data_IF_278575021343
#
_entry.id   IF_278575021343
#
_cell.length_a   1.000
_cell.length_b   1.000
_cell.length_c   1.000
_cell.angle_alpha   90.00
_cell.angle_beta   90.00
_cell.angle_gamma   90.00
#
_symmetry.space_group_name_H-M   'P 1'
#
loop_
_entity.id
_entity.type
_entity.pdbx_description
1 polymer ?
#
# COMPACT_ATOMS: atom_id res chain seq x y z
N UNK A 1 3.71 53.56 -21.23
CA UNK A 1 2.92 52.77 -20.33
C UNK A 1 3.58 51.34 -20.02
N UNK A 2 3.49 50.19 -18.86
CA UNK A 2 4.38 49.39 -19.24
C UNK A 2 3.04 48.24 -19.96
N UNK A 3 3.68 47.99 -20.59
CA UNK A 3 2.04 46.91 -21.49
C UNK A 3 1.33 45.73 -20.42
N UNK A 4 0.06 45.57 -20.53
CA UNK A 4 -0.47 44.69 -19.33
C UNK A 4 0.09 43.25 -19.64
N UNK A 5 -0.20 43.09 -18.88
CA UNK A 5 0.04 41.22 -18.71
C UNK A 5 -0.95 40.49 -18.60
N UNK A 6 -1.08 39.60 -19.57
CA UNK A 6 -1.97 38.25 -19.80
C UNK A 6 -1.62 37.12 -19.35
N UNK A 7 -2.31 36.64 -18.66
CA UNK A 7 -2.28 35.03 -18.09
C UNK A 7 -3.32 34.04 -19.46
N UNK A 8 -3.04 32.96 -19.88
CA UNK A 8 -3.76 32.44 -21.11
C UNK A 8 -3.73 30.75 -20.60
N UNK A 9 -4.53 30.22 -20.43
CA UNK A 9 -4.39 28.70 -20.14
C UNK A 9 -4.89 28.05 -21.86
N UNK A 10 -3.96 27.56 -22.08
CA UNK A 10 -4.20 26.11 -23.09
C UNK A 10 -4.45 24.90 -22.94
N UNK A 11 -6.19 24.78 -23.37
CA UNK A 11 -6.10 23.03 -23.63
C UNK A 11 -6.35 22.28 -24.68
N UNK A 12 -5.42 21.89 -25.03
CA UNK A 12 -4.93 21.02 -26.21
C UNK A 12 -5.83 19.76 -26.18
N UNK A 13 -6.35 18.85 -26.71
CA UNK A 13 -7.30 17.58 -26.78
C UNK A 13 -7.38 17.34 -28.57
N UNK A 14 -6.87 15.77 -28.24
CA UNK A 14 -6.82 15.03 -29.88
C UNK A 14 -6.29 13.33 -30.15
N UNK A 15 -6.08 13.51 -30.71
CA UNK A 15 -5.04 11.91 -30.99
C UNK A 15 -3.41 12.41 -30.55
N UNK A 16 -3.09 11.30 -29.94
CA UNK A 16 -1.78 11.44 -29.53
C UNK A 16 -1.06 11.64 -30.56
N UNK A 17 -0.01 12.34 -31.01
CA UNK A 17 0.86 12.25 -32.25
C UNK A 17 2.28 12.90 -31.32
N UNK A 18 3.16 12.29 -31.54
CA UNK A 18 4.96 12.46 -31.60
C UNK A 18 4.66 14.19 -32.42
N UNK A 19 5.70 15.33 -31.43
CA UNK A 19 6.21 16.36 -31.80
C UNK A 19 4.78 17.46 -31.69
N UNK A 20 3.64 17.31 -31.15
CA UNK A 20 2.75 18.32 -30.45
C UNK A 20 3.16 19.24 -29.58
N UNK A 21 3.75 18.41 -28.54
CA UNK A 21 4.38 19.52 -27.60
C UNK A 21 5.36 20.07 -28.07
N UNK A 22 6.55 20.30 -28.98
CA UNK A 22 7.30 20.82 -29.56
C UNK A 22 7.09 22.02 -30.35
N UNK A 23 5.82 21.69 -31.20
CA UNK A 23 5.53 22.04 -32.00
C UNK A 23 4.90 23.67 -31.37
N UNK A 24 4.25 23.08 -30.50
CA UNK A 24 3.77 23.98 -29.68
C UNK A 24 4.47 25.47 -28.93
N UNK A 25 5.43 24.38 -28.28
CA UNK A 25 6.16 25.51 -26.93
C UNK A 25 7.28 26.25 -28.21
N UNK A 26 7.56 25.52 -29.49
CA UNK A 26 8.42 26.44 -30.39
C UNK A 26 7.63 28.05 -30.77
N UNK A 27 6.07 27.67 -30.36
CA UNK A 27 5.30 28.85 -31.37
C UNK A 27 5.47 29.77 -29.95
N UNK A 28 5.09 29.14 -28.75
CA UNK A 28 5.45 30.25 -27.80
C UNK A 28 6.59 30.75 -27.54
N UNK A 29 7.90 30.23 -27.65
CA UNK A 29 9.31 30.37 -28.00
C UNK A 29 9.40 31.79 -28.58
N UNK A 30 8.53 31.65 -29.68
CA UNK A 30 8.95 32.78 -31.11
C UNK A 30 8.21 34.16 -30.62
N UNK A 31 7.83 34.14 -29.26
CA UNK A 31 6.98 35.32 -28.63
C UNK A 31 7.32 35.60 -27.43
N UNK A 32 8.85 35.01 -26.84
CA UNK A 32 8.78 35.14 -25.71
C UNK A 32 8.00 34.47 -24.48
N UNK A 33 6.92 33.51 -24.64
CA UNK A 33 6.00 33.78 -23.85
C UNK A 33 6.47 33.11 -22.60
N UNK A 34 6.39 33.46 -21.42
CA UNK A 34 6.77 32.29 -19.87
C UNK A 34 5.93 31.67 -19.77
N UNK A 35 6.30 30.18 -19.14
CA UNK A 35 5.00 28.95 -19.32
C UNK A 35 5.00 29.41 -17.76
N UNK A 36 4.12 29.42 -16.92
CA UNK A 36 3.54 29.41 -15.25
C UNK A 36 3.41 27.86 -15.19
N UNK A 37 2.97 27.23 -16.01
CA UNK A 37 2.69 25.32 -15.46
C UNK A 37 2.63 24.77 -17.10
N UNK A 38 2.63 23.35 -16.65
CA UNK A 38 2.53 22.58 -17.62
C UNK A 38 2.22 21.46 -17.67
N UNK A 39 1.05 20.29 -18.00
CA UNK A 39 0.55 19.03 -17.24
C UNK A 39 0.34 18.61 -18.70
N UNK A 40 0.08 17.47 -19.20
CA UNK A 40 0.26 16.54 -20.21
C UNK A 40 -0.40 15.52 -19.35
N UNK A 41 -1.29 14.88 -20.20
CA UNK A 41 -2.10 13.38 -19.73
C UNK A 41 -2.34 12.26 -21.02
N UNK A 42 -2.07 11.50 -21.62
CA UNK A 42 -2.10 10.55 -22.36
C UNK A 42 -2.77 9.65 -22.03
N UNK A 43 -4.20 9.63 -22.29
CA UNK A 43 -5.32 8.50 -21.97
C UNK A 43 -6.00 7.90 -23.27
N UNK A 44 -5.72 6.37 -23.36
CA UNK A 44 -6.15 5.69 -24.36
C UNK A 44 -5.91 6.53 -26.21
N UNK A 45 -4.18 6.72 -26.21
CA UNK A 45 -3.77 7.84 -27.31
C UNK A 45 -4.92 9.05 -27.72
N UNK A 46 -5.41 9.79 -26.71
CA UNK A 46 -6.30 10.64 -26.56
C UNK A 46 -5.34 11.89 -25.24
N UNK A 47 -4.43 12.95 -26.40
CA UNK A 47 -3.75 13.46 -25.11
C UNK A 47 -4.47 14.51 -25.04
N UNK A 48 -4.23 14.89 -23.97
CA UNK A 48 -4.88 16.61 -23.33
C UNK A 48 -3.76 16.93 -22.45
N UNK A 49 -3.28 18.42 -22.55
CA UNK A 49 -2.40 18.63 -22.84
C UNK A 49 -2.49 20.01 -22.31
N UNK A 50 -2.45 20.59 -21.45
CA UNK A 50 -2.88 22.19 -20.44
C UNK A 50 -1.11 22.54 -20.02
N UNK A 51 -1.15 23.90 -21.28
CA UNK A 51 -0.36 25.00 -21.01
C UNK A 51 -0.89 26.19 -20.36
N UNK A 52 -0.59 26.37 -19.26
CA UNK A 52 -0.38 28.40 -18.81
C UNK A 52 0.53 29.06 -18.55
N UNK A 53 0.45 30.00 -19.25
CA UNK A 53 1.90 31.19 -20.10
C UNK A 53 1.24 32.29 -19.71
N UNK A 54 2.19 33.35 -19.62
CA UNK A 54 1.96 34.46 -19.42
C UNK A 54 2.61 35.39 -20.42
N UNK A 55 1.96 36.43 -20.99
CA UNK A 55 2.43 37.31 -22.23
C UNK A 55 1.97 38.52 -21.71
N UNK A 56 2.39 39.92 -22.54
CA UNK A 56 1.85 40.97 -23.05
C UNK A 56 0.70 41.27 -23.60
N UNK A 57 0.17 42.19 -23.62
CA UNK A 57 -1.41 42.01 -24.75
C UNK A 57 -0.78 42.45 -26.15
N UNK A 58 0.22 42.65 -26.41
CA UNK A 58 0.85 43.29 -27.38
C UNK A 58 1.17 42.22 -28.68
N UNK A 59 1.52 41.42 -27.66
CA UNK A 59 1.65 39.70 -28.20
C UNK A 59 0.95 38.53 -28.57
N UNK A 60 -0.23 38.51 -27.50
CA UNK A 60 -1.03 38.10 -27.28
C UNK A 60 -1.98 37.21 -28.64
N UNK A 61 -2.21 38.40 -29.14
CA UNK A 61 -3.29 38.38 -30.43
C UNK A 61 -2.97 36.95 -31.70
N UNK A 62 -1.27 37.35 -31.83
CA UNK A 62 0.14 36.77 -32.80
C UNK A 62 0.21 35.49 -31.83
N UNK A 63 0.43 35.29 -30.74
CA UNK A 63 0.27 33.92 -30.36
C UNK A 63 -0.60 32.91 -30.43
N UNK A 64 -1.96 33.45 -30.28
CA UNK A 64 -3.23 32.74 -30.38
C UNK A 64 -3.09 32.00 -31.38
N UNK A 65 -3.48 32.91 -32.53
CA UNK A 65 -3.29 32.89 -33.99
C UNK A 65 -2.35 31.27 -34.50
N UNK A 66 -1.50 32.00 -33.95
CA UNK A 66 -0.35 30.82 -34.60
C UNK A 66 -0.10 29.73 -33.71
N UNK A 67 -0.79 29.51 -32.86
CA UNK A 67 -1.07 28.06 -31.65
C UNK A 67 -2.44 27.45 -32.57
N UNK A 68 -3.16 28.45 -33.14
CA UNK A 68 -4.41 28.41 -33.94
C UNK A 68 -4.38 27.35 -35.20
N UNK A 69 -3.47 27.71 -35.66
CA UNK A 69 -2.81 27.46 -37.38
C UNK A 69 -2.16 25.98 -37.06
N UNK A 70 -1.20 26.32 -35.84
CA UNK A 70 -0.49 24.92 -35.57
C UNK A 70 -0.99 23.99 -35.03
N UNK A 71 -2.18 24.30 -34.04
CA UNK A 71 -2.94 22.75 -33.79
C UNK A 71 -3.70 22.40 -34.83
N UNK A 72 -4.48 23.18 -36.17
CA UNK A 72 -5.31 22.82 -37.33
C UNK A 72 -4.45 21.66 -37.80
N UNK A 73 -2.89 22.32 -38.21
CA UNK A 73 -1.92 21.22 -38.74
C UNK A 73 -1.75 19.72 -37.96
N UNK A 74 -2.21 19.97 -36.99
CA UNK A 74 -1.38 18.53 -36.06
C UNK A 74 -2.65 18.32 -35.95
N UNK A 75 -3.64 18.67 -36.18
CA UNK A 75 -5.35 17.89 -36.21
C UNK A 75 -5.48 17.57 -34.72
N UNK A 76 -5.29 18.57 -33.77
CA UNK A 76 -5.84 18.63 -32.51
C UNK A 76 -6.86 20.04 -32.59
N UNK A 77 -7.17 19.84 -31.41
CA UNK A 77 -8.70 20.75 -31.15
C UNK A 77 -7.34 22.01 -29.61
N UNK A 78 -7.98 23.19 -29.74
CA UNK A 78 -7.04 24.11 -29.27
C UNK A 78 -8.13 24.64 -28.34
N UNK A 79 -8.24 25.31 -27.00
CA UNK A 79 -8.75 26.11 -26.33
C UNK A 79 -8.45 26.97 -25.34
N UNK A 80 -8.63 28.26 -25.42
CA UNK A 80 -7.77 29.66 -24.93
C UNK A 80 -8.99 30.11 -23.95
N UNK A 81 -8.32 29.82 -22.47
CA UNK A 81 -9.10 30.68 -21.50
C UNK A 81 -8.24 31.73 -20.96
N UNK A 82 -8.70 32.86 -21.10
CA UNK A 82 -7.71 34.02 -20.48
C UNK A 82 -7.93 33.51 -18.45
N UNK A 83 -6.97 34.08 -17.36
CA UNK A 83 -6.98 33.86 -16.22
C UNK A 83 -6.30 34.60 -15.80
N UNK A 84 -7.91 35.60 -14.77
CA UNK A 84 -7.22 36.79 -14.35
C UNK A 84 -6.30 36.66 -12.70
N UNK A 85 -5.13 37.60 -12.81
CA UNK A 85 -4.20 37.62 -11.51
C UNK A 85 -5.12 37.22 -10.56
N UNK A 86 -6.00 37.62 -10.40
CA UNK A 86 -6.69 37.40 -9.17
C UNK A 86 -6.94 35.35 -9.00
N UNK A 87 -7.44 34.99 -9.89
CA UNK A 87 -7.85 33.32 -10.20
C UNK A 87 -6.34 32.68 -10.30
N UNK A 88 -5.41 33.42 -10.45
CA UNK A 88 -4.33 32.72 -10.76
C UNK A 88 -3.53 33.00 -9.44
N UNK A 89 -3.36 33.76 -8.54
CA UNK A 89 -3.11 34.36 -6.94
C UNK A 89 -4.17 33.29 -6.52
N UNK A 90 -5.47 33.07 -6.28
CA UNK A 90 -6.08 31.96 -5.23
C UNK A 90 -5.36 30.72 -5.66
N UNK A 91 -5.45 30.36 -6.88
CA UNK A 91 -4.80 29.04 -7.93
C UNK A 91 -3.76 28.64 -6.91
N UNK A 92 -2.64 29.73 -7.19
CA UNK A 92 -0.91 29.34 -6.45
C UNK A 92 -1.37 29.46 -4.94
N UNK A 93 -1.83 30.07 -4.91
CA UNK A 93 -2.48 29.99 -3.13
C UNK A 93 -2.81 28.83 -2.35
N UNK A 94 -3.99 27.89 -3.34
CA UNK A 94 -4.24 26.34 -3.18
C UNK A 94 -3.10 25.59 -3.36
N UNK A 95 -1.92 25.80 -3.57
CA UNK A 95 -0.96 24.90 -3.43
C UNK A 95 -0.47 24.34 -2.43
N UNK A 96 -0.63 22.97 -1.72
CA UNK A 96 -0.44 22.49 -0.58
C UNK A 96 -2.05 21.83 0.05
N UNK A 97 -3.15 22.09 -0.68
CA UNK A 97 -4.27 21.24 -0.15
C UNK A 97 -3.68 19.44 0.24
N UNK A 98 -4.03 19.42 1.27
CA UNK A 98 -3.97 18.13 1.24
C UNK A 98 -4.35 17.23 0.21
N UNK A 99 -3.25 16.17 0.21
CA UNK A 99 -3.77 15.03 -0.84
C UNK A 99 -4.04 13.70 -0.25
N UNK A 100 -5.04 12.75 -1.31
CA UNK A 100 -5.15 11.40 -0.48
C UNK A 100 -4.94 10.44 -1.52
N UNK A 101 -4.39 9.67 -1.06
CA UNK A 101 -4.65 8.10 -2.44
C UNK A 101 -5.44 7.23 -1.60
N UNK A 102 -6.38 6.45 -2.82
CA UNK A 102 -7.31 6.09 -2.17
C UNK A 102 -7.10 4.60 -2.84
N UNK A 103 -6.71 3.31 -2.48
CA UNK A 103 -6.45 2.28 -3.12
C UNK A 103 -7.60 1.28 -2.97
N UNK A 104 -8.17 0.96 -4.38
CA UNK A 104 -8.95 -0.39 -4.33
C UNK A 104 -8.49 -1.20 -4.92
N UNK A 105 -8.65 -2.46 -4.41
CA UNK A 105 -7.87 -3.59 -4.47
C UNK A 105 -8.87 -4.82 -4.75
N UNK A 106 -8.42 -5.77 -5.31
CA UNK A 106 -9.59 -7.05 -5.32
C UNK A 106 -9.32 -7.94 -6.36
N UNK A 107 -10.03 -9.08 -6.10
CA UNK A 107 -9.60 -9.84 -7.39
C UNK A 107 -10.35 -9.43 -8.69
N UNK A 108 -11.19 -8.69 -8.93
CA UNK A 108 -11.58 -8.07 -9.94
C UNK A 108 -12.37 -6.72 -9.33
N UNK A 109 -11.93 -5.42 -10.06
CA UNK A 109 -13.32 -4.19 -9.93
C UNK A 109 -14.24 -4.03 -10.69
N UNK A 110 -15.19 -3.88 -10.51
CA UNK A 110 -16.70 -3.29 -10.92
C UNK A 110 -16.69 -2.20 -10.98
N UNK A 111 -17.78 -1.31 -12.08
CA UNK A 111 -17.73 -0.56 -12.21
C UNK A 111 -19.05 0.13 -10.63
N UNK A 112 -19.48 -0.87 -10.46
CA UNK A 112 -20.87 -0.29 -8.66
C UNK A 112 -19.46 -0.53 -7.55
N UNK A 113 -18.49 -1.47 -7.67
CA UNK A 113 -17.49 -0.49 -6.19
C UNK A 113 -16.95 0.29 -6.66
N UNK A 114 -16.39 1.35 -7.60
CA UNK A 114 -15.48 2.36 -7.87
C UNK A 114 -16.82 3.32 -7.99
N UNK A 115 -17.76 3.29 -8.49
CA UNK A 115 -19.18 4.18 -8.24
C UNK A 115 -19.51 4.72 -6.37
N UNK A 116 -19.40 3.71 -5.76
CA UNK A 116 -19.50 3.40 -4.26
C UNK A 116 -17.92 4.28 -3.66
N UNK A 117 -17.37 4.02 -3.94
CA UNK A 117 -16.30 4.29 -3.39
C UNK A 117 -15.78 6.30 -3.49
N UNK A 118 -16.44 6.59 -4.91
CA UNK A 118 -15.88 8.18 -5.21
C UNK A 118 -17.12 8.49 -5.04
N UNK A 119 -18.43 7.87 -4.43
CA UNK A 119 -19.49 8.64 -4.07
C UNK A 119 -19.02 9.33 -2.42
N UNK A 120 -18.32 8.08 -1.74
CA UNK A 120 -18.28 8.58 -0.46
C UNK A 120 -16.90 9.70 -0.38
N UNK A 121 -16.37 9.81 -1.36
CA UNK A 121 -15.31 10.86 -1.95
C UNK A 121 -16.15 12.10 -1.95
N UNK A 122 -17.15 12.66 -2.54
CA UNK A 122 -18.00 13.49 -2.74
C UNK A 122 -18.73 13.75 -2.04
N UNK A 123 -19.18 12.79 -1.03
CA UNK A 123 -19.95 13.42 0.21
C UNK A 123 -19.01 13.93 0.97
N UNK A 124 -17.86 13.87 0.85
CA UNK A 124 -16.73 14.33 2.08
C UNK A 124 -16.30 15.72 1.28
N UNK A 125 -16.42 15.80 0.22
CA UNK A 125 -16.33 17.13 -0.46
C UNK A 125 -14.68 17.45 -1.21
N UNK A 126 -14.31 16.02 -1.51
CA UNK A 126 -12.85 15.76 -1.91
C UNK A 126 -12.88 15.76 -3.45
N UNK A 127 -12.41 16.12 -4.00
CA UNK A 127 -12.27 16.05 -5.82
C UNK A 127 -11.18 15.08 -6.30
N UNK A 128 -11.73 13.96 -6.94
CA UNK A 128 -10.49 13.13 -7.76
C UNK A 128 -10.06 13.85 -8.50
N UNK A 129 -8.42 14.15 -8.58
CA UNK A 129 -7.53 14.82 -9.11
C UNK A 129 -6.62 13.47 -10.59
N UNK A 130 -6.71 12.21 -10.40
CA UNK A 130 -6.60 11.06 -11.22
C UNK A 130 -6.87 9.52 -11.28
N UNK A 131 -7.11 9.26 -11.53
CA UNK A 131 -7.19 7.86 -11.53
C UNK A 131 -6.15 6.93 -12.74
N UNK A 132 -5.80 5.99 -11.72
CA UNK A 132 -4.45 4.97 -12.55
C UNK A 132 -4.89 3.91 -11.88
N UNK A 133 -4.58 2.62 -13.25
CA UNK A 133 -4.77 1.60 -12.95
C UNK A 133 -2.63 0.89 -12.34
N UNK A 134 -3.37 0.27 -11.55
CA UNK A 134 -1.71 -0.18 -10.91
C UNK A 134 -1.43 -1.48 -11.45
N UNK A 135 -2.34 -2.50 -11.39
CA UNK A 135 -2.22 -3.80 -12.05
C UNK A 135 -1.77 -3.65 -13.84
N UNK A 136 -1.67 -5.08 -13.96
CA UNK A 136 -1.50 -5.15 -15.51
C UNK A 136 -2.86 -4.61 -16.57
N UNK A 137 -2.67 -4.79 -18.00
CA UNK A 137 -4.12 -4.74 -18.42
C UNK A 137 -4.98 -6.30 -18.62
N UNK A 138 -6.18 -5.58 -18.18
CA UNK A 138 -7.01 -7.04 -17.94
C UNK A 138 -7.27 -7.51 -19.29
N UNK A 139 -7.25 -8.62 -19.68
CA UNK A 139 -7.32 -9.78 -20.47
C UNK A 139 -8.82 -9.57 -20.86
N UNK A 140 -9.78 -9.88 -21.99
CA UNK A 140 -10.79 -10.05 -22.40
C UNK A 140 -11.28 -11.76 -21.95
N UNK A 141 -10.31 -12.50 -21.95
CA UNK A 141 -10.46 -13.93 -21.85
C UNK A 141 -10.20 -14.12 -20.06
N UNK A 142 -11.28 -14.79 -19.48
CA UNK A 142 -11.14 -14.83 -18.42
C UNK A 142 -10.84 -15.97 -17.33
N UNK A 143 -9.62 -16.85 -18.76
CA UNK A 143 -9.07 -17.62 -18.22
C UNK A 143 -7.75 -17.28 -18.08
N UNK A 144 -7.18 -16.31 -18.96
CA UNK A 144 -6.32 -15.40 -18.94
C UNK A 144 -5.90 -14.04 -17.48
N UNK A 145 -7.03 -13.71 -17.18
CA UNK A 145 -7.03 -12.87 -16.59
C UNK A 145 -6.19 -13.03 -14.88
N UNK A 146 -5.17 -12.00 -15.00
CA UNK A 146 -4.47 -11.72 -13.66
C UNK A 146 -5.38 -11.87 -12.39
N UNK A 147 -5.72 -12.21 -11.74
CA UNK A 147 -6.82 -12.50 -10.37
C UNK A 147 -6.64 -11.48 -9.22
N UNK A 148 -6.70 -9.90 -9.58
CA UNK A 148 -5.39 -8.94 -9.02
C UNK A 148 -6.00 -8.41 -9.68
N UNK A 149 -7.17 -6.65 -9.49
CA UNK A 149 -7.01 -5.56 -10.44
C UNK A 149 -6.81 -4.47 -8.69
N UNK A 150 -6.13 -3.68 -9.40
CA UNK A 150 -6.11 -2.77 -8.64
C UNK A 150 -6.02 -1.35 -9.48
N UNK A 151 -6.69 -0.31 -8.71
CA UNK A 151 -6.77 1.14 -9.32
C UNK A 151 -6.80 2.25 -7.40
N UNK A 152 -5.89 3.03 -8.22
CA UNK A 152 -5.46 4.23 -7.50
C UNK A 152 -6.37 5.64 -7.56
N UNK A 153 -6.59 6.33 -6.88
CA UNK A 153 -7.60 7.34 -7.21
C UNK A 153 -6.33 8.66 -6.12
N UNK A 154 -6.25 9.32 -6.70
CA UNK A 154 -5.76 10.70 -6.54
C UNK A 154 -6.49 12.01 -6.09
N UNK A 155 -6.86 11.93 -4.40
CA UNK A 155 -7.75 12.78 -4.70
C UNK A 155 -7.24 14.24 -3.27
N UNK A 156 -7.82 15.10 -4.06
CA UNK A 156 -7.48 16.39 -3.73
C UNK A 156 -8.53 17.26 -2.34
N UNK A 157 -8.43 18.15 -0.97
CA UNK A 157 -8.97 18.18 -0.41
C UNK A 157 -8.76 18.23 1.11
N UNK A 158 -9.92 18.85 2.10
CA UNK A 158 -9.66 18.46 3.53
C UNK A 158 -11.37 17.98 3.68
N UNK A 159 -11.16 16.71 4.22
CA UNK A 159 -12.59 15.36 4.12
C UNK A 159 -13.20 16.34 5.51
N UNK A 160 -14.28 16.32 5.40
CA UNK A 160 -15.33 17.01 6.09
C UNK A 160 -15.16 16.69 7.60
N UNK A 161 -15.10 14.97 7.78
CA UNK A 161 -15.00 13.77 8.91
C UNK A 161 -14.16 12.83 8.33
N UNK A 162 -12.73 12.80 8.41
CA UNK A 162 -11.97 11.09 8.06
C UNK A 162 -12.22 10.35 9.14
N UNK A 163 -12.39 10.20 9.77
CA UNK A 163 -13.00 8.82 10.68
C UNK A 163 -14.17 8.37 10.08
N UNK A 164 -14.93 8.79 9.95
CA UNK A 164 -16.49 8.72 9.01
C UNK A 164 -16.21 8.14 7.61
N UNK A 165 -15.12 8.50 6.89
CA UNK A 165 -15.05 8.36 5.68
C UNK A 165 -14.37 7.20 5.95
N UNK A 166 -13.26 7.03 6.69
CA UNK A 166 -12.69 5.39 6.59
C UNK A 166 -13.27 4.42 6.91
N UNK A 167 -14.33 4.40 8.38
CA UNK A 167 -15.49 3.77 8.43
C UNK A 167 -16.01 3.41 7.19
N UNK A 168 -16.65 4.19 6.75
CA UNK A 168 -17.31 3.76 5.53
C UNK A 168 -16.80 2.68 4.18
N UNK A 169 -15.30 3.36 4.41
CA UNK A 169 -14.45 2.36 3.09
C UNK A 169 -14.41 0.86 3.80
N UNK A 170 -14.09 0.89 4.90
CA UNK A 170 -14.58 -0.52 5.95
C UNK A 170 -15.30 -1.30 5.57
N UNK A 171 -16.54 -0.66 5.93
CA UNK A 171 -18.02 -1.34 5.78
C UNK A 171 -18.05 -0.93 3.69
N UNK A 172 -17.95 -0.64 3.24
CA UNK A 172 -17.55 -0.90 2.02
C UNK A 172 -16.86 -2.18 1.03
N UNK A 173 -15.42 -1.86 2.05
CA UNK A 173 -14.46 -3.49 2.02
C UNK A 173 -15.07 -4.76 1.94
N UNK A 174 -15.82 -4.64 3.45
CA UNK A 174 -16.69 -6.02 3.54
C UNK A 174 -17.55 -6.36 2.87
N UNK A 175 -18.50 -5.42 2.61
CA UNK A 175 -19.93 -5.93 1.97
C UNK A 175 -19.82 -5.80 0.12
N UNK A 176 -18.38 -5.31 -0.29
CA UNK A 176 -18.23 -5.60 -1.99
C UNK A 176 -17.07 -6.56 -2.06
N UNK A 177 -16.63 -7.11 -0.91
CA UNK A 177 -15.45 -7.69 -1.09
C UNK A 177 -13.76 -7.22 -2.06
N UNK A 178 -13.87 -6.56 -1.66
CA UNK A 178 -12.89 -5.25 -1.69
C UNK A 178 -12.02 -4.83 -0.79
N UNK A 179 -10.73 -4.60 -1.24
CA UNK A 179 -9.97 -3.79 -0.25
C UNK A 179 -9.54 -2.72 -0.45
N UNK A 180 -10.20 -1.60 0.43
CA UNK A 180 -9.66 -0.49 0.19
C UNK A 180 -8.65 0.54 1.28
N UNK A 181 -7.62 0.96 0.75
CA UNK A 181 -6.71 1.84 1.43
C UNK A 181 -6.86 3.37 1.31
N UNK A 182 -7.05 4.26 2.40
CA UNK A 182 -6.92 5.74 2.59
C UNK A 182 -5.52 5.74 3.31
N UNK A 183 -4.77 6.84 2.59
CA UNK A 183 -3.58 7.19 2.87
C UNK A 183 -2.80 8.90 2.20
N UNK A 184 -2.46 9.43 3.76
CA UNK A 184 -2.06 10.63 3.08
C UNK A 184 -0.84 10.62 1.58
N UNK A 185 -1.04 11.34 0.69
CA UNK A 185 0.19 11.61 -0.33
C UNK A 185 1.52 12.35 0.32
N UNK A 186 2.10 11.70 1.38
CA UNK A 186 3.11 12.34 2.15
C UNK A 186 4.10 11.68 1.80
N UNK A 187 5.79 12.65 1.67
CA UNK A 187 7.22 12.10 1.63
C UNK A 187 7.21 10.51 2.07
N UNK A 188 6.43 10.15 3.16
CA UNK A 188 6.59 8.76 3.74
C UNK A 188 5.91 7.57 3.12
N UNK A 189 4.94 8.11 2.14
CA UNK A 189 4.37 7.03 1.51
C UNK A 189 4.95 6.57 0.23
N UNK A 190 5.96 6.85 -0.22
CA UNK A 190 6.88 6.60 -1.30
C UNK A 190 8.38 6.53 -1.03
N UNK A 191 8.46 6.45 0.39
CA UNK A 191 9.92 6.44 0.93
C UNK A 191 9.68 5.17 2.02
N UNK A 192 9.12 4.53 1.90
CA UNK A 192 9.19 3.65 3.08
C UNK A 192 9.89 2.59 2.69
N UNK A 193 10.94 2.06 4.20
CA UNK A 193 12.04 1.77 4.02
C UNK A 193 11.91 0.28 4.89
N UNK A 194 11.39 0.07 5.39
CA UNK A 194 11.52 -1.15 7.07
C UNK A 194 10.09 -1.78 6.47
N UNK A 195 10.02 -2.90 6.58
CA UNK A 195 8.69 -3.71 6.78
C UNK A 195 8.74 -4.69 7.56
N UNK A 196 7.45 -4.50 8.71
CA UNK A 196 7.74 -5.89 9.90
C UNK A 196 6.46 -6.90 9.75
N UNK A 197 6.98 -8.08 9.84
CA UNK A 197 5.54 -9.38 9.66
C UNK A 197 5.66 -10.02 10.83
N UNK A 198 3.87 -9.97 10.78
CA UNK A 198 3.78 -11.48 11.74
C UNK A 198 4.32 -12.84 11.07
N UNK A 199 4.28 -13.83 11.30
CA UNK A 199 4.91 -15.25 11.04
C UNK A 199 3.90 -15.89 10.99
N UNK A 200 2.87 -16.31 11.92
CA UNK A 200 2.01 -17.39 11.98
C UNK A 200 0.23 -16.68 11.61
N UNK A 201 -0.20 -17.24 10.99
CA UNK A 201 -1.35 -16.70 9.87
C UNK A 201 -1.25 -15.71 9.21
N UNK A 202 0.26 -15.00 8.88
CA UNK A 202 0.44 -14.00 8.11
C UNK A 202 1.63 -14.01 6.96
N UNK A 203 2.63 -14.57 7.71
CA UNK A 203 3.58 -15.04 6.74
C UNK A 203 3.34 -16.65 6.22
N UNK A 204 2.66 -17.63 7.19
CA UNK A 204 2.93 -18.60 6.50
C UNK A 204 1.09 -18.98 7.23
N UNK A 205 0.49 -19.55 6.64
CA UNK A 205 -1.18 -20.08 6.75
C UNK A 205 -1.32 -20.72 7.74
N UNK A 206 -0.86 -21.27 8.81
CA UNK A 206 -0.75 -22.13 10.06
C UNK A 206 -0.19 -21.79 11.43
N UNK A 207 -0.92 -21.99 12.06
CA UNK A 207 -0.05 -21.70 13.37
C UNK A 207 0.59 -22.81 13.70
N UNK A 208 1.80 -22.16 13.67
CA UNK A 208 3.07 -23.37 13.94
C UNK A 208 3.10 -23.96 15.40
N UNK A 209 1.87 -23.90 16.73
CA UNK A 209 2.39 -24.42 17.47
C UNK A 209 1.07 -25.59 17.73
N UNK A 210 0.10 -25.00 16.87
CA UNK A 210 -1.03 -26.47 16.34
C UNK A 210 -0.59 -27.40 15.73
N UNK A 211 0.19 -27.31 15.06
CA UNK A 211 1.08 -27.92 13.66
C UNK A 211 1.96 -29.27 14.67
N UNK A 212 2.57 -28.33 15.93
CA UNK A 212 3.57 -29.09 16.90
C UNK A 212 2.67 -30.22 17.85
N UNK A 213 1.55 -29.38 18.39
CA UNK A 213 0.40 -29.91 19.03
C UNK A 213 0.01 -31.49 18.53
N UNK A 214 -0.04 -30.94 17.66
CA UNK A 214 -1.11 -32.68 16.68
C UNK A 214 0.18 -33.28 16.37
N UNK A 215 1.32 -33.00 16.29
CA UNK A 215 1.98 -33.86 16.13
C UNK A 215 2.69 -34.76 17.55
N UNK A 216 2.54 -33.99 18.28
CA UNK A 216 2.66 -34.59 20.15
C UNK A 216 1.29 -35.29 20.39
N UNK A 217 0.47 -35.27 19.98
CA UNK A 217 -1.03 -35.69 20.41
C UNK A 217 -1.61 -34.92 21.30
N UNK A 218 -1.19 -33.59 21.32
CA UNK A 218 -2.19 -33.01 22.53
C UNK A 218 -2.73 -31.87 21.84
N UNK A 219 -3.12 -31.81 20.43
CA UNK A 219 -4.05 -31.03 19.81
C UNK A 219 -4.90 -30.33 20.27
N UNK A 220 -6.27 -31.04 20.71
CA UNK A 220 -7.35 -30.66 21.89
C UNK A 220 -6.66 -29.64 22.70
N UNK A 221 -5.75 -30.00 23.74
CA UNK A 221 -5.43 -29.86 24.09
C UNK A 221 -5.17 -28.26 24.25
N UNK A 222 -4.39 -27.88 23.33
CA UNK A 222 -3.42 -27.21 23.34
C UNK A 222 -4.67 -25.75 22.63
N UNK A 223 -5.81 -26.18 21.69
CA UNK A 223 -6.79 -25.84 21.10
C UNK A 223 -7.67 -24.92 22.07
N UNK A 224 -8.06 -25.99 23.05
CA UNK A 224 -8.79 -25.25 24.24
C UNK A 224 -7.88 -24.75 25.13
N UNK A 225 -6.88 -24.21 25.17
CA UNK A 225 -6.14 -23.35 25.77
C UNK A 225 -6.16 -22.13 24.78
N UNK A 226 -5.55 -22.05 23.63
CA UNK A 226 -6.04 -21.05 22.97
C UNK A 226 -7.56 -20.42 22.51
N UNK A 227 -8.80 -20.92 22.63
CA UNK A 227 -10.00 -20.56 22.95
C UNK A 227 -10.28 -20.12 24.31
N UNK A 228 -9.13 -20.15 25.49
CA UNK A 228 -9.52 -19.85 26.40
C UNK A 228 -8.55 -18.28 26.27
N UNK A 229 -7.74 -18.51 25.74
CA UNK A 229 -7.21 -17.35 25.84
C UNK A 229 -7.90 -16.18 24.52
N UNK A 230 -8.56 -16.60 23.79
CA UNK A 230 -9.29 -15.81 22.93
C UNK A 230 -10.69 -15.33 23.61
N UNK A 231 -11.19 -15.41 24.47
CA UNK A 231 -12.12 -15.27 25.30
C UNK A 231 -10.94 -14.90 26.45
N UNK A 232 -10.37 -14.24 26.45
CA UNK A 232 -9.82 -13.22 27.64
C UNK A 232 -9.86 -14.24 29.05
N UNK A 233 -10.26 -15.33 29.16
CA UNK A 233 -10.12 -15.88 30.53
C UNK A 233 -8.37 -16.13 31.07
N UNK A 234 -7.95 -15.91 30.28
CA UNK A 234 -6.18 -15.99 30.46
C UNK A 234 -5.48 -15.29 29.71
N UNK A 235 -4.45 -14.40 30.02
CA UNK A 235 -3.60 -13.71 29.53
C UNK A 235 -2.85 -14.69 28.45
N UNK A 236 -1.95 -13.83 27.39
CA UNK A 236 -0.74 -14.17 26.10
C UNK A 236 -0.41 -15.42 26.80
N UNK A 237 0.71 -14.74 27.96
CA UNK A 237 1.79 -15.14 28.45
C UNK A 237 1.37 -16.53 29.46
N UNK A 238 0.83 -16.67 30.06
CA UNK A 238 0.12 -17.83 30.68
C UNK A 238 -0.49 -19.28 29.94
N UNK A 239 -1.21 -18.48 28.03
CA UNK A 239 -1.69 -19.14 27.85
C UNK A 239 -0.64 -20.39 26.55
N UNK A 240 0.76 -19.05 26.48
CA UNK A 240 1.85 -19.35 25.88
C UNK A 240 2.25 -20.80 26.52
N UNK A 241 2.59 -20.27 28.07
CA UNK A 241 3.34 -20.88 28.76
C UNK A 241 2.97 -22.47 28.62
N UNK A 242 1.26 -22.64 28.65
CA UNK A 242 0.71 -23.61 28.95
C UNK A 242 1.08 -24.64 27.90
N UNK A 243 0.64 -24.20 27.07
CA UNK A 243 1.02 -24.73 25.66
C UNK A 243 1.93 -24.90 25.01
N UNK A 244 3.09 -24.72 25.58
CA UNK A 244 4.52 -24.91 25.00
C UNK A 244 5.02 -26.19 26.35
N UNK A 245 4.35 -26.08 27.36
CA UNK A 245 4.61 -26.96 28.74
C UNK A 245 4.07 -28.51 27.87
N UNK A 246 2.92 -28.29 27.00
CA UNK A 246 2.53 -29.78 26.52
C UNK A 246 3.10 -30.72 25.02
N UNK A 247 4.12 -29.74 24.79
CA UNK A 247 5.03 -29.97 23.70
C UNK A 247 6.43 -30.67 24.23
N UNK A 248 6.37 -31.44 25.65
CA UNK A 248 7.66 -31.70 26.32
C UNK A 248 7.72 -33.21 25.79
N UNK A 249 9.15 -33.37 25.65
CA UNK A 249 9.41 -34.66 24.98
C UNK A 249 8.90 -35.11 23.37
N UNK A 250 8.90 -34.00 22.72
CA UNK A 250 8.54 -34.35 21.18
C UNK A 250 10.39 -33.61 20.25
N UNK A 251 10.32 -34.54 20.01
CA UNK A 251 11.62 -34.72 18.89
C UNK A 251 12.14 -33.75 17.97
N UNK A 252 13.07 -33.11 18.08
CA UNK A 252 13.73 -32.07 17.64
C UNK A 252 13.13 -32.26 15.87
N UNK A 253 13.42 -33.18 15.28
CA UNK A 253 13.03 -33.92 13.95
C UNK A 253 11.96 -33.31 13.30
N UNK A 254 11.07 -33.54 14.62
CA UNK A 254 9.40 -32.95 13.83
C UNK A 254 9.62 -31.73 13.33
N UNK A 255 10.13 -30.27 14.33
CA UNK A 255 10.26 -29.30 13.91
C UNK A 255 10.86 -28.88 12.38
N UNK A 256 11.81 -30.24 12.08
CA UNK A 256 12.69 -30.01 10.93
C UNK A 256 11.51 -30.33 9.64
N UNK A 257 10.56 -31.46 9.91
CA UNK A 257 9.77 -32.23 8.74
C UNK A 257 8.87 -30.67 8.64
N UNK A 258 8.39 -29.95 9.44
CA UNK A 258 7.11 -28.92 9.61
C UNK A 258 7.71 -27.70 8.59
N UNK A 259 8.82 -27.37 9.08
CA UNK A 259 9.54 -26.20 8.90
C UNK A 259 9.44 -26.25 7.25
N UNK A 260 10.33 -27.99 6.66
CA UNK A 260 9.91 -28.26 5.05
C UNK A 260 8.55 -28.36 4.49
N UNK A 261 7.73 -28.78 5.43
CA UNK A 261 6.76 -28.29 4.29
C UNK A 261 5.33 -27.29 5.08
N UNK A 262 5.99 -25.88 5.29
CA UNK A 262 5.25 -24.34 5.92
C UNK A 262 4.58 -24.20 5.19
N UNK A 263 3.20 -24.49 4.91
CA UNK A 263 2.46 -23.94 3.78
C UNK A 263 2.74 -21.82 3.88
N UNK A 264 3.27 -21.85 2.75
CA UNK A 264 3.65 -20.00 2.87
C UNK A 264 2.86 -19.14 1.96
N UNK A 265 2.05 -18.71 2.71
CA UNK A 265 0.41 -17.40 2.03
C UNK A 265 0.82 -17.09 0.62
N UNK A 266 -0.08 -16.94 0.31
CA UNK A 266 -0.04 -16.76 -1.04
C UNK A 266 0.55 -15.26 -1.34
N UNK A 267 1.12 -15.03 -2.31
CA UNK A 267 1.91 -14.00 -2.87
C UNK A 267 3.31 -13.75 -1.89
N UNK A 268 3.86 -14.03 -0.78
CA UNK A 268 4.95 -14.05 -0.28
C UNK A 268 6.30 -13.96 -1.05
N UNK A 269 6.68 -14.91 -2.04
CA UNK A 269 7.28 -15.09 -2.64
C UNK A 269 7.85 -14.11 -3.52
N UNK A 270 6.46 -13.30 -4.38
CA UNK A 270 6.54 -12.09 -4.67
C UNK A 270 6.64 -10.89 -4.15
N UNK A 271 6.26 -10.48 -2.85
CA UNK A 271 6.49 -9.67 -2.05
C UNK A 271 7.94 -10.14 -1.88
N UNK A 272 8.54 -10.73 -0.98
CA UNK A 272 10.05 -11.02 -0.77
C UNK A 272 10.82 -10.44 -1.95
N UNK A 273 10.89 -11.20 -3.12
CA UNK A 273 11.24 -10.12 -4.08
C UNK A 273 11.24 -9.08 -4.81
N UNK A 274 10.11 -8.45 -4.46
CA UNK A 274 10.07 -7.14 -5.21
C UNK A 274 10.79 -6.31 -3.27
N UNK A 275 10.27 -6.50 -2.63
CA UNK A 275 11.07 -5.68 -1.60
C UNK A 275 12.29 -5.69 -1.40
N UNK A 276 12.79 -6.69 -1.15
CA UNK A 276 14.30 -7.42 -1.74
C UNK A 276 15.04 -6.36 -2.46
N UNK A 277 14.79 -6.45 -4.07
CA UNK A 277 15.07 -5.70 -5.23
C UNK A 277 14.74 -3.95 -4.82
N UNK A 278 13.93 -3.41 -4.04
CA UNK A 278 13.69 -2.31 -3.89
C UNK A 278 14.11 -1.71 -2.19
N UNK A 279 15.01 -2.54 -1.83
CA UNK A 279 16.24 -2.21 -0.61
C UNK A 279 15.59 -2.10 1.14
N UNK A 280 14.03 -2.69 0.90
CA UNK A 280 13.77 -2.91 2.25
C UNK A 280 14.10 -3.71 3.19
N UNK A 281 14.43 -2.74 4.47
CA UNK A 281 15.02 -4.03 5.28
C UNK A 281 13.36 -4.77 6.42
N UNK A 282 13.84 -6.02 6.03
CA UNK A 282 12.57 -7.31 6.01
C UNK A 282 12.95 -7.69 7.82
N UNK A 283 11.74 -7.67 8.39
CA UNK A 283 11.82 -8.38 9.82
C UNK A 283 10.53 -9.29 9.83
N UNK A 284 10.91 -10.36 10.77
CA UNK A 284 10.03 -11.99 11.39
C UNK A 284 9.75 -10.71 12.77
N UNK A 285 8.45 -10.11 13.25
CA UNK A 285 8.21 -9.97 14.94
C UNK A 285 7.08 -11.10 15.15
N UNK A 286 7.35 -12.44 15.90
CA UNK A 286 6.32 -13.37 15.95
C UNK A 286 6.21 -14.02 17.63
N UNK A 287 4.87 -14.42 17.66
CA UNK A 287 4.82 -14.93 19.14
C UNK A 287 5.32 -16.43 18.96
N UNK A 288 5.27 -16.74 17.65
CA UNK A 288 5.90 -17.99 16.91
C UNK A 288 7.39 -18.08 17.60
N UNK A 289 7.68 -19.38 16.79
CA UNK A 289 9.08 -19.96 17.28
C UNK A 289 9.87 -19.41 16.30
N UNK A 290 11.26 -19.43 16.82
CA UNK A 290 12.85 -18.82 16.34
C UNK A 290 13.60 -19.91 15.25
N UNK A 291 12.79 -20.91 15.46
CA UNK A 291 13.28 -22.50 14.67
C UNK A 291 12.85 -21.70 13.39
N UNK A 292 11.40 -21.65 13.44
CA UNK A 292 10.82 -21.55 11.93
C UNK A 292 10.54 -20.16 11.38
N UNK A 293 10.64 -18.91 12.32
CA UNK A 293 11.63 -17.84 11.97
C UNK A 293 12.78 -17.95 11.09
N UNK A 294 13.93 -18.56 11.59
CA UNK A 294 15.31 -18.47 10.85
C UNK A 294 14.83 -19.24 9.86
N UNK A 295 13.88 -20.88 9.49
CA UNK A 295 13.70 -21.04 8.31
C UNK A 295 13.29 -19.98 6.90
N UNK A 296 12.28 -19.21 7.07
CA UNK A 296 12.10 -18.38 6.42
C UNK A 296 12.85 -17.18 6.51
N UNK A 297 13.62 -17.32 7.16
CA UNK A 297 14.91 -15.93 6.93
C UNK A 297 15.97 -16.49 6.03
N UNK A 298 16.22 -17.98 6.07
CA UNK A 298 17.28 -18.21 5.32
C UNK A 298 17.08 -18.54 3.66
N UNK A 299 15.25 -19.05 3.51
CA UNK A 299 14.52 -18.55 2.24
C UNK A 299 14.69 -17.50 1.73
N UNK A 300 13.89 -16.21 2.11
CA UNK A 300 13.65 -14.85 1.77
C UNK A 300 14.76 -14.24 2.03
N UNK A 301 15.86 -14.30 2.64
CA UNK A 301 16.95 -13.79 2.93
C UNK A 301 16.43 -12.22 4.13
N UNK A 302 15.61 -12.76 5.22
CA UNK A 302 14.61 -11.88 5.91
C UNK A 302 15.97 -11.07 6.91
N UNK A 303 16.14 -10.07 6.77
CA UNK A 303 17.35 -9.15 7.75
C UNK A 303 17.23 -9.41 9.13
N UNK A 304 16.17 -9.62 10.00
CA UNK A 304 15.56 -9.89 11.30
C UNK A 304 14.62 -10.78 11.73
N UNK A 305 15.19 -11.65 12.69
CA UNK A 305 13.86 -12.48 13.32
C UNK A 305 14.28 -12.43 15.02
N UNK A 306 12.89 -11.91 15.15
CA UNK A 306 12.45 -12.17 17.04
C UNK A 306 11.59 -12.72 16.79
N UNK A 307 11.40 -13.78 17.80
CA UNK A 307 10.16 -15.05 18.12
C UNK A 307 10.94 -15.77 19.40
N UNK A 308 9.75 -16.78 20.05
CA UNK A 308 10.20 -17.39 20.91
C UNK A 308 11.12 -18.64 21.04
N UNK A 309 12.13 -18.22 21.60
CA UNK A 309 12.95 -19.75 21.50
C UNK A 309 12.47 -21.18 22.83
N UNK A 310 12.11 -21.65 22.22
CA UNK A 310 11.90 -23.22 22.75
C UNK A 310 13.28 -24.31 23.16
N UNK A 311 13.17 -24.16 24.34
CA UNK A 311 14.48 -25.04 25.11
C UNK A 311 14.41 -26.62 24.93
N UNK A 312 15.54 -26.73 24.07
CA UNK A 312 15.83 -28.20 23.45
C UNK A 312 17.14 -28.71 24.48
N UNK A 313 16.77 -29.54 24.59
CA UNK A 313 17.85 -30.66 25.41
C UNK A 313 17.74 -31.95 24.93
N UNK A 314 18.91 -32.69 24.74
CA UNK A 314 19.00 -34.07 24.19
C UNK A 314 18.45 -34.46 22.77
N UNK A 315 18.23 -33.17 22.24
CA UNK A 315 17.50 -33.49 20.79
C UNK A 315 15.90 -33.01 20.89
N UNK A 316 15.65 -33.11 22.20
CA UNK A 316 13.75 -32.98 22.70
C UNK A 316 13.60 -32.08 23.17
N UNK A 317 12.61 -31.30 23.21
CA UNK A 317 11.59 -30.14 23.55
C UNK A 317 11.15 -30.62 25.20
N UNK A 318 11.76 -29.57 26.08
CA UNK A 318 11.72 -29.63 27.39
C UNK A 318 10.36 -29.39 27.76
N UNK A 319 9.74 -28.21 26.97
CA UNK A 319 8.48 -27.84 27.38
C UNK A 319 8.42 -26.48 28.07
N UNK A 320 9.55 -25.82 27.97
CA UNK A 320 9.96 -24.63 28.76
C UNK A 320 10.89 -23.74 27.44
N UNK A 321 10.48 -22.55 27.77
CA UNK A 321 10.84 -21.49 26.73
C UNK A 321 12.42 -20.34 26.99
N UNK A 322 12.95 -20.02 26.74
CA UNK A 322 14.33 -19.26 26.72
C UNK A 322 14.01 -18.06 26.56
N UNK A 323 14.33 -16.63 27.51
CA UNK A 323 14.14 -15.29 27.23
C UNK A 323 13.06 -14.97 27.63
N UNK A 324 12.51 -13.32 27.20
CA UNK A 324 11.56 -13.04 27.05
C UNK A 324 10.67 -13.75 26.18
N UNK A 325 8.86 -13.71 26.62
CA UNK A 325 7.96 -13.71 25.39
C UNK A 325 7.83 -12.78 24.67
N UNK A 326 7.58 -12.77 23.45
CA UNK A 326 7.70 -11.75 22.59
C UNK A 326 5.41 -11.77 22.54
N UNK A 327 5.05 -11.07 23.25
CA UNK A 327 3.72 -10.67 23.03
C UNK A 327 3.80 -9.21 22.24
N UNK A 328 2.21 -8.74 22.48
CA UNK A 328 2.16 -7.56 21.16
C UNK A 328 2.92 -6.27 21.43
N UNK A 329 3.16 -6.25 23.18
CA UNK A 329 4.20 -4.77 23.51
C UNK A 329 4.94 -4.89 22.93
N UNK A 330 5.83 -6.28 23.47
CA UNK A 330 7.39 -6.50 22.78
C UNK A 330 7.58 -6.66 21.06
N UNK A 331 6.62 -6.79 20.35
CA UNK A 331 6.34 -6.91 18.64
C UNK A 331 6.53 -5.00 18.76
N UNK A 332 6.22 -4.30 19.04
CA UNK A 332 5.92 -2.85 18.84
C UNK A 332 7.10 -2.15 19.38
N UNK A 333 7.74 -2.43 20.63
CA UNK A 333 9.51 -1.81 20.84
C UNK A 333 10.11 -2.53 20.26
N UNK A 334 10.32 -3.99 19.61
CA UNK A 334 11.10 -4.32 18.64
C UNK A 334 11.11 -3.87 17.28
N UNK A 335 9.69 -3.14 16.77
CA UNK A 335 9.81 -2.32 15.49
C UNK A 335 9.97 -1.22 15.63
N UNK A 336 10.98 -0.56 16.77
CA UNK A 336 11.03 0.73 17.18
C UNK A 336 12.15 0.61 17.08
N UNK A 337 12.63 -0.34 17.50
CA UNK A 337 14.12 -0.59 17.92
C UNK A 337 15.21 -0.69 16.55
N UNK A 338 14.15 -1.91 15.96
CA UNK A 338 14.70 -1.71 14.55
C UNK A 338 14.82 -0.64 13.72
N UNK A 339 14.06 -0.05 13.87
CA UNK A 339 14.27 1.41 12.72
C UNK A 339 14.80 2.38 13.36
N UNK A 340 14.71 2.61 14.98
CA UNK A 340 16.52 3.45 15.04
C UNK A 340 17.42 2.84 14.47
N UNK A 341 17.86 1.54 14.68
CA UNK A 341 19.41 0.80 14.60
C UNK A 341 19.34 0.85 13.04
N UNK A 342 18.45 1.14 12.01
CA UNK A 342 17.96 1.16 10.14
C UNK A 342 18.08 2.55 10.45
N UNK A 343 17.87 3.68 11.37
CA UNK A 343 17.95 5.13 11.15
C UNK A 343 16.63 5.63 10.27
N UNK A 344 15.71 4.52 10.27
CA UNK A 344 14.35 4.92 9.19
C UNK A 344 12.87 5.51 10.26
N UNK A 345 12.63 6.64 9.54
CA UNK A 345 11.87 7.21 10.68
C UNK A 345 10.52 6.00 10.72
N UNK A 346 9.64 6.22 12.01
CA UNK A 346 8.53 5.32 12.31
C UNK A 346 7.48 5.72 11.14
N UNK A 347 7.43 6.84 10.74
CA UNK A 347 6.59 7.17 9.50
C UNK A 347 6.79 5.82 8.14
N UNK A 348 8.03 5.60 7.76
CA UNK A 348 8.02 5.01 7.18
C UNK A 348 8.25 3.47 7.08
N UNK A 349 7.76 2.82 8.35
CA UNK A 349 7.88 1.59 8.67
C UNK A 349 6.38 1.05 8.15
N UNK A 350 6.53 -0.12 8.13
CA UNK A 350 5.26 -1.09 7.46
C UNK A 350 5.30 -1.88 9.06
N UNK A 351 3.99 -2.31 9.52
CA UNK A 351 3.99 -3.48 9.75
C UNK A 351 2.34 -4.80 9.38
N UNK A 352 2.50 -5.68 9.41
CA UNK A 352 1.78 -6.49 8.79
C UNK A 352 1.55 -7.60 9.62
N UNK A 353 0.12 -8.19 9.81
CA UNK A 353 -0.70 -9.47 11.09
C UNK A 353 -1.85 -9.28 11.10
N UNK A 354 -1.73 -10.62 11.58
CA UNK A 354 -3.26 -10.84 11.52
C UNK A 354 -4.57 -10.50 12.95
N UNK A 355 -3.74 -10.52 13.91
CA UNK A 355 -4.22 -10.95 15.17
C UNK A 355 -4.46 -9.45 16.08
N UNK A 356 -5.00 -9.69 17.37
CA UNK A 356 -5.27 -8.78 18.54
C UNK A 356 -3.52 -8.54 19.45
N UNK A 357 -2.65 -9.43 19.16
CA UNK A 357 -1.43 -9.17 19.40
C UNK A 357 -0.44 -8.42 18.53
N UNK A 358 -0.93 -8.43 17.53
CA UNK A 358 -0.69 -7.52 16.31
C UNK A 358 -0.89 -5.72 16.80
N UNK A 359 -2.15 -5.73 17.05
CA UNK A 359 -2.64 -4.42 17.27
C UNK A 359 -1.16 -3.14 17.79
N UNK A 360 -0.79 -3.51 19.08
CA UNK A 360 0.31 -2.57 19.24
C UNK A 360 1.12 -2.37 18.61
N UNK A 361 1.91 -3.66 17.50
CA UNK A 361 3.10 -3.14 16.26
C UNK A 361 2.18 -2.23 15.46
N UNK A 362 1.00 -2.53 14.52
CA UNK A 362 -0.10 -1.70 13.28
C UNK A 362 -0.16 -0.47 13.84
N UNK A 363 -0.66 -0.27 14.88
CA UNK A 363 -0.59 1.08 15.74
C UNK A 363 0.48 2.09 15.61
N UNK A 364 1.72 1.50 15.92
CA UNK A 364 2.87 1.84 16.08
C UNK A 364 3.57 2.21 14.52
N UNK A 365 3.10 1.32 13.75
CA UNK A 365 4.20 1.22 12.23
C UNK A 365 3.46 2.67 11.74
N UNK A 366 3.96 3.17 10.83
CA UNK A 366 3.67 4.46 9.64
C UNK A 366 2.46 3.94 8.84
N UNK A 367 2.82 2.66 8.65
CA UNK A 367 1.44 2.07 7.78
C UNK A 367 1.12 1.20 8.76
N UNK A 368 0.26 0.53 9.21
CA UNK A 368 -0.55 -0.70 10.00
C UNK A 368 -1.59 -1.11 9.17
N UNK A 369 -1.07 -2.96 8.31
CA UNK A 369 -2.12 -3.36 7.74
C UNK A 369 -2.21 -4.79 8.27
N UNK A 370 -3.91 -4.62 8.53
CA UNK A 370 -4.07 -5.78 8.79
C UNK A 370 -4.54 -7.07 7.91
N UNK A 371 -4.05 -8.14 8.11
CA UNK A 371 -4.57 -9.05 6.55
C UNK A 371 -5.06 -10.47 7.12
N UNK A 372 -6.09 -10.51 6.28
CA UNK A 372 -7.42 -11.80 6.87
C UNK A 372 -7.50 -11.37 8.44
N UNK A 373 -7.62 -10.68 9.07
CA UNK A 373 -7.60 -10.11 10.02
C UNK A 373 -9.19 -10.68 10.70
N UNK A 374 -9.36 -10.66 11.64
CA UNK A 374 -10.49 -10.80 12.56
C UNK A 374 -11.32 -9.41 13.15
N UNK A 375 -12.73 -9.88 12.83
CA UNK A 375 -12.76 -8.06 12.38
C UNK A 375 -12.92 -7.07 13.32
N UNK A 376 -12.18 -8.07 15.28
CA UNK A 376 -12.12 -6.57 15.95
C UNK A 376 -11.00 -5.89 15.67
N UNK A 377 -10.10 -6.90 14.77
CA UNK A 377 -8.34 -6.54 14.57
C UNK A 377 -8.62 -5.48 13.46
N UNK A 378 -9.15 -5.61 12.13
CA UNK A 378 -10.04 -4.53 11.17
C UNK A 378 -10.16 -3.43 11.33
N UNK A 379 -11.20 -3.23 12.56
CA UNK A 379 -11.46 -2.10 13.03
C UNK A 379 -10.75 -1.19 14.01
N UNK A 380 -9.54 -1.68 14.52
CA UNK A 380 -8.08 -0.89 15.07
C UNK A 380 -7.29 -0.75 14.22
N UNK A 381 -6.95 -1.61 12.98
CA UNK A 381 -5.98 -1.58 12.18
C UNK A 381 -6.33 -0.50 11.20
N UNK A 382 -5.53 0.45 10.62
CA UNK A 382 -5.52 1.71 9.66
C UNK A 382 -6.01 1.33 8.82
N UNK A 383 -5.82 -0.21 7.85
CA UNK A 383 -5.72 -0.43 6.98
C UNK A 383 -5.47 -2.18 6.67
N UNK A 384 -6.62 -2.62 6.04
CA UNK A 384 -7.16 -4.42 5.73
C UNK A 384 -6.86 -4.60 4.50
N UNK A 385 -6.29 -6.25 4.43
CA UNK A 385 -5.94 -7.21 2.75
C UNK A 385 -6.82 -8.08 3.58
N UNK A 386 -7.99 -8.08 2.80
CA UNK A 386 -8.60 -9.57 3.05
C UNK A 386 -9.08 -10.62 1.39
N UNK A 387 -8.98 -9.93 0.68
CA UNK A 387 -9.31 -10.38 -0.50
C UNK A 387 -8.61 -11.18 -1.51
N UNK A 388 -7.26 -10.52 -1.37
CA UNK A 388 -5.88 -11.50 -2.40
C UNK A 388 -4.85 -11.81 -1.36
N UNK A 389 -3.87 -12.20 -1.87
CA UNK A 389 -2.09 -12.79 -1.01
C UNK A 389 -1.91 -11.09 -0.88
N UNK A 390 -0.75 -11.64 -0.21
CA UNK A 390 0.26 -10.85 0.80
C UNK A 390 0.78 -9.86 -0.14
N UNK A 391 0.72 -10.46 -1.30
CA UNK A 391 1.75 -9.33 -2.24
C UNK A 391 0.74 -8.08 -2.50
N UNK A 392 -0.50 -7.99 -2.20
CA UNK A 392 -1.99 -6.97 -1.86
C UNK A 392 -0.61 -5.62 -1.67
N UNK A 393 -0.29 -5.64 -0.79
CA UNK A 393 0.81 -4.69 0.00
C UNK A 393 1.23 -3.86 -1.24
N UNK A 394 2.31 -4.72 -1.86
CA UNK A 394 2.42 -3.83 -3.29
C UNK A 394 2.02 -2.61 -3.40
N UNK A 395 1.00 -3.02 -3.79
CA UNK A 395 0.04 -1.64 -4.63
C UNK A 395 -0.77 -0.95 -3.50
N UNK A 396 -0.51 -1.21 -1.79
CA UNK A 396 -0.86 -0.26 -0.81
C UNK A 396 0.40 0.85 -0.55
N UNK A 397 1.32 0.37 -1.17
CA UNK A 397 2.90 1.17 -1.03
C UNK A 397 2.85 1.81 -2.26
N UNK A 398 2.37 1.63 -3.45
CA UNK A 398 2.35 2.66 -4.61
C UNK A 398 3.42 1.88 -5.72
N UNK A 399 3.45 0.55 -5.68
CA UNK A 399 4.00 -0.18 -6.51
C UNK A 399 2.83 -0.90 -7.76
N UNK A 400 3.82 -0.44 -8.81
CA UNK A 400 2.72 -0.96 -10.27
C UNK A 400 3.24 -2.17 -10.56
N UNK A 401 2.48 -3.36 -11.29
CA UNK A 401 2.97 -4.23 -11.69
C UNK A 401 3.79 -3.92 -13.02
N UNK A 402 4.25 -3.00 -13.86
CA UNK A 402 5.58 -2.35 -13.99
C UNK A 402 6.98 -2.41 -13.71
N UNK A 403 6.67 -2.17 -12.41
CA UNK A 403 7.70 -1.88 -11.50
C UNK A 403 8.24 -3.48 -10.83
N UNK A 404 7.06 -4.22 -11.17
CA UNK A 404 7.13 -5.71 -10.19
C UNK A 404 7.84 -6.29 -11.20
N UNK A 405 7.28 -6.69 -12.42
CA UNK A 405 7.75 -7.64 -13.61
C UNK A 405 8.97 -7.32 -14.08
N UNK A 406 9.79 -8.13 -13.83
CA UNK A 406 10.79 -8.44 -15.00
C UNK A 406 10.70 -7.56 -16.52
N UNK A 407 11.06 -6.91 -16.76
CA UNK A 407 11.36 -6.51 -18.17
C UNK A 407 12.92 -7.45 -18.70
N UNK A 408 12.28 -8.67 -19.86
CA UNK A 408 12.44 -9.56 -20.32
C UNK A 408 13.34 -8.75 -21.32
#
# INVERSE_FOLDING_TARGET
MKPKTEIILINISGDDKPGVTTALTEVLARYDAFILDIGQADIHHTLSLGILFKTDETKSGEILKDLLFKAYELDVNIRFSPISEEEYTSWVGLQGKNRYIITILGRCITARQIGEVTRIVAEQGLNIDAIQRLTGRIPLDETVRSPKSCIELSVRGTPKDRVAMQSAFMELSSNLGIDISLQEDGIYRRCRRLICFDMDSTLIETEVIDELAMRAGVGDEVKAITESAMRGEIDFCESFTRRVSLLKGLDESVMKEIAESLPVTEGVDRLMQVLKRAGFKIAILSGGFTYFGNYLKQRYGIDYVYANELEIVDGKLTGRYVGDIVDGRRKAELLKLIAQVENVNIAQTIAVGDGANDLPMLSTAGLGIAYHAKPKVKQNASQSISTIGLDGVLYFIGFKDSFISETK
#
